data_IF_317641145028
#
_entry.id   IF_317641145028
#
_cell.length_a   1.000
_cell.length_b   1.000
_cell.length_c   1.000
_cell.angle_alpha   90.00
_cell.angle_beta   90.00
_cell.angle_gamma   90.00
#
_symmetry.space_group_name_H-M   'P 1'
#
loop_
_entity.id
_entity.type
_entity.pdbx_description
1 polymer ?
#
# COMPACT_ATOMS: atom_id res chain seq x y z
N UNK A 1 19.32 -34.25 6.25
CA UNK A 1 18.78 -33.32 5.71
C UNK A 1 19.69 -32.51 4.70
N UNK A 2 19.56 -32.37 3.00
CA UNK A 2 20.08 -31.58 2.24
C UNK A 2 19.40 -30.27 2.13
N UNK A 3 20.67 -29.41 1.73
CA UNK A 3 19.73 -28.02 1.54
C UNK A 3 18.62 -27.66 1.02
N UNK A 4 18.77 -28.57 0.16
CA UNK A 4 17.90 -28.31 -0.78
C UNK A 4 16.28 -28.29 -0.40
N UNK A 5 16.20 -29.93 0.40
CA UNK A 5 15.38 -30.26 1.07
C UNK A 5 14.60 -29.03 2.25
N UNK A 6 15.61 -28.72 2.51
CA UNK A 6 15.36 -27.70 3.83
C UNK A 6 14.93 -26.31 3.35
N UNK A 7 15.24 -25.92 2.15
CA UNK A 7 14.91 -24.58 1.59
C UNK A 7 13.18 -24.55 1.01
N UNK A 8 12.92 -26.45 0.49
CA UNK A 8 11.80 -26.32 -0.05
C UNK A 8 10.51 -26.25 1.04
N UNK A 9 11.19 -26.94 1.86
CA UNK A 9 10.16 -26.83 3.27
C UNK A 9 9.81 -25.84 3.94
N UNK A 10 10.96 -24.26 3.89
CA UNK A 10 10.72 -23.16 4.73
C UNK A 10 10.28 -22.11 3.45
N UNK A 11 10.56 -22.21 1.96
CA UNK A 11 9.27 -21.87 1.19
C UNK A 11 7.68 -22.47 1.40
N UNK A 12 7.60 -23.55 0.81
CA UNK A 12 6.50 -23.97 1.58
C UNK A 12 5.79 -23.39 2.32
N UNK A 13 6.44 -23.56 3.52
CA UNK A 13 5.52 -22.79 4.94
C UNK A 13 5.31 -21.42 4.56
N UNK A 14 6.75 -20.51 4.43
CA UNK A 14 5.96 -19.19 4.08
C UNK A 14 5.39 -18.88 2.70
N UNK A 15 5.09 -20.48 1.65
CA UNK A 15 4.30 -19.88 0.66
C UNK A 15 2.49 -20.20 1.39
N UNK A 16 2.28 -20.98 1.92
CA UNK A 16 1.02 -21.40 3.41
C UNK A 16 0.92 -19.82 4.00
N UNK A 17 1.33 -19.57 4.85
CA UNK A 17 1.22 -18.37 5.49
C UNK A 17 0.77 -17.24 4.83
N UNK A 18 1.75 -17.09 3.94
CA UNK A 18 1.44 -16.12 2.40
C UNK A 18 -0.23 -15.74 1.89
N UNK A 19 -0.24 -16.95 1.72
CA UNK A 19 -2.21 -17.32 1.34
C UNK A 19 -2.99 -17.26 2.35
N UNK A 20 -2.85 -17.87 3.69
CA UNK A 20 -3.52 -17.46 4.95
C UNK A 20 -3.53 -15.95 5.21
N UNK A 21 -2.70 -14.73 4.88
CA UNK A 21 -2.80 -13.80 5.32
C UNK A 21 -3.34 -13.14 3.89
N UNK A 22 -3.32 -13.41 2.85
CA UNK A 22 -3.95 -13.29 1.73
C UNK A 22 -5.55 -13.00 2.22
N UNK A 23 -5.90 -13.91 2.20
CA UNK A 23 -7.10 -14.02 2.87
C UNK A 23 -8.23 -13.60 4.02
N UNK A 24 -7.08 -12.62 4.41
CA UNK A 24 -7.68 -11.48 5.42
C UNK A 24 -7.46 -10.28 4.79
N UNK A 25 -7.15 -10.23 3.54
CA UNK A 25 -7.16 -8.75 2.13
C UNK A 25 -8.00 -8.54 1.65
N UNK A 26 -8.06 -7.45 1.02
CA UNK A 26 -9.06 -7.73 -0.31
C UNK A 26 -9.41 -8.44 -1.54
N UNK A 27 -10.59 -9.15 -1.77
CA UNK A 27 -10.39 -9.83 -2.60
C UNK A 27 -9.76 -9.84 -3.97
N UNK A 28 -9.18 -8.83 -3.96
CA UNK A 28 -8.42 -8.37 -5.68
C UNK A 28 -7.23 -8.91 -5.18
N UNK A 29 -6.69 -8.04 -3.99
CA UNK A 29 -5.17 -8.36 -3.32
C UNK A 29 -5.04 -9.79 -3.38
N UNK A 30 -6.34 -10.74 -2.56
CA UNK A 30 -5.83 -12.08 -1.86
C UNK A 30 -5.70 -12.93 -3.96
N UNK A 31 -6.63 -12.50 -4.79
CA UNK A 31 -6.73 -13.49 -5.84
C UNK A 31 -5.21 -13.28 -6.42
N UNK A 32 -4.77 -11.99 -6.73
CA UNK A 32 -3.15 -11.83 -6.86
C UNK A 32 -1.98 -12.48 -6.62
N UNK A 33 -2.19 -12.52 -5.32
CA UNK A 33 -0.91 -13.18 -4.38
C UNK A 33 -1.24 -14.40 -4.62
N UNK A 34 -2.41 -15.31 -4.42
CA UNK A 34 -2.92 -16.46 -4.82
C UNK A 34 -2.01 -16.72 -5.70
N UNK A 35 -2.80 -16.05 -7.44
CA UNK A 35 -1.66 -16.79 -8.37
C UNK A 35 -0.31 -16.27 -8.53
N UNK A 36 0.21 -15.39 -7.88
CA UNK A 36 2.08 -15.38 -7.40
C UNK A 36 2.40 -16.60 -6.71
N UNK A 37 1.49 -16.99 -5.56
CA UNK A 37 1.79 -18.38 -5.15
C UNK A 37 1.87 -19.62 -5.29
N UNK A 38 1.35 -19.68 -6.26
CA UNK A 38 0.27 -20.44 -7.35
C UNK A 38 1.52 -20.96 -8.43
N UNK A 39 1.70 -19.70 -8.94
CA UNK A 39 3.20 -20.06 -9.90
C UNK A 39 4.67 -20.19 -9.25
N UNK A 40 4.76 -19.62 -8.35
CA UNK A 40 5.84 -20.39 -7.16
C UNK A 40 6.11 -21.90 -6.99
N UNK A 41 5.02 -22.35 -6.46
CA UNK A 41 4.70 -23.65 -6.20
C UNK A 41 4.25 -24.94 -7.36
N UNK A 42 3.50 -24.07 -8.54
CA UNK A 42 3.70 -25.38 -9.75
C UNK A 42 5.59 -25.35 -10.37
N UNK A 43 6.03 -24.27 -10.18
CA UNK A 43 7.27 -24.23 -10.93
C UNK A 43 8.09 -24.95 -9.58
N UNK A 44 8.22 -24.87 -8.62
CA UNK A 44 9.03 -25.90 -7.99
C UNK A 44 8.48 -27.51 -7.74
N UNK A 45 7.22 -27.34 -8.04
CA UNK A 45 6.91 -28.95 -8.44
C UNK A 45 7.19 -29.61 -9.77
N UNK A 46 7.63 -28.70 -10.40
CA UNK A 46 7.80 -29.26 -11.93
C UNK A 46 9.12 -29.55 -11.87
N UNK A 47 10.47 -28.60 -11.03
CA UNK A 47 11.22 -28.73 -10.73
C UNK A 47 11.65 -29.90 -9.72
N UNK A 48 10.96 -30.30 -8.87
CA UNK A 48 10.81 -31.03 -8.17
C UNK A 48 10.95 -32.93 -8.84
N UNK A 49 10.04 -32.62 -9.64
CA UNK A 49 9.54 -33.72 -10.97
C UNK A 49 10.80 -34.00 -11.82
N UNK A 50 11.28 -32.97 -12.42
CA UNK A 50 12.64 -33.37 -13.32
C UNK A 50 13.99 -32.79 -13.37
N UNK A 51 14.03 -32.14 -11.63
CA UNK A 51 14.69 -32.06 -11.27
C UNK A 51 15.32 -31.82 -9.73
N UNK A 52 15.02 -32.21 -9.12
CA UNK A 52 14.96 -32.34 -7.27
C UNK A 52 16.09 -31.26 -6.89
N UNK A 53 17.34 -31.92 -7.32
CA UNK A 53 18.48 -31.14 -7.41
C UNK A 53 18.31 -28.98 -7.04
N UNK A 54 17.06 -28.97 -7.66
CA UNK A 54 17.38 -27.27 -7.66
C UNK A 54 16.17 -26.83 -6.82
N UNK A 55 15.25 -27.78 -6.93
CA UNK A 55 13.51 -27.59 -6.60
C UNK A 55 13.40 -26.27 -5.53
N UNK A 56 14.36 -26.76 -4.58
CA UNK A 56 14.46 -25.96 -3.22
C UNK A 56 14.68 -24.48 -3.38
N UNK A 57 15.46 -24.35 -4.28
CA UNK A 57 16.51 -23.09 -4.41
C UNK A 57 15.43 -22.56 -5.75
N UNK A 58 14.56 -22.88 -6.03
CA UNK A 58 13.27 -22.42 -7.15
C UNK A 58 12.11 -21.80 -6.48
N UNK A 59 11.63 -22.77 -5.47
CA UNK A 59 11.25 -22.08 -4.51
C UNK A 59 11.71 -20.94 -3.35
N UNK A 60 12.29 -21.16 -3.13
CA UNK A 60 12.98 -20.30 -1.80
C UNK A 60 13.33 -18.70 -3.25
N UNK A 61 13.69 -19.09 -3.89
CA UNK A 61 14.22 -18.23 -4.50
C UNK A 61 12.99 -16.96 -5.45
N UNK A 62 12.09 -17.94 -5.92
CA UNK A 62 10.86 -17.47 -6.31
C UNK A 62 10.14 -16.52 -5.18
N UNK A 63 9.87 -16.97 -4.26
CA UNK A 63 9.40 -16.25 -2.98
C UNK A 63 9.92 -14.96 -2.34
N UNK A 64 11.48 -15.18 -2.54
CA UNK A 64 12.13 -13.82 -2.06
C UNK A 64 12.54 -12.92 -3.09
N UNK A 65 12.44 -12.86 -4.25
CA UNK A 65 12.01 -11.80 -5.49
C UNK A 65 10.62 -11.56 -5.57
N UNK A 66 9.64 -12.69 -5.45
CA UNK A 66 8.19 -12.10 -5.59
C UNK A 66 7.90 -11.62 -4.76
N UNK A 67 7.73 -11.72 -3.33
CA UNK A 67 7.12 -11.47 -2.14
C UNK A 67 7.78 -10.76 -0.95
N UNK A 68 9.02 -10.99 -0.57
CA UNK A 68 9.94 -10.52 0.70
C UNK A 68 10.78 -9.48 0.02
N UNK A 69 11.69 -9.39 -1.45
CA UNK A 69 11.99 -8.39 -1.69
C UNK A 69 10.91 -7.19 -1.89
N UNK A 70 9.77 -7.35 -2.76
CA UNK A 70 8.66 -6.19 -2.64
C UNK A 70 8.42 -5.65 -1.54
N UNK A 71 8.26 -6.34 -0.23
CA UNK A 71 7.73 -5.91 1.23
C UNK A 71 8.95 -4.89 1.32
N UNK A 72 10.17 -5.69 1.17
CA UNK A 72 11.05 -4.34 1.69
C UNK A 72 11.66 -3.66 0.81
N UNK A 73 11.82 -3.46 -0.34
CA UNK A 73 11.61 -2.11 -0.46
C UNK A 73 10.53 -1.63 -0.59
N UNK A 74 9.09 -2.03 -0.21
CA UNK A 74 7.89 -0.95 -0.04
C UNK A 74 7.99 -0.59 1.41
N UNK A 75 9.00 -1.06 2.51
CA UNK A 75 9.26 -0.64 3.62
C UNK A 75 10.47 0.79 3.75
N UNK A 76 11.69 0.19 3.19
CA UNK A 76 12.52 1.79 2.67
C UNK A 76 12.10 2.49 1.73
N UNK A 77 10.70 2.16 0.75
CA UNK A 77 10.66 3.27 0.01
C UNK A 77 9.40 4.10 1.05
N UNK A 78 8.74 3.72 2.06
CA UNK A 78 7.84 4.59 2.86
C UNK A 78 8.65 5.27 3.92
N UNK A 79 9.92 4.43 4.26
CA UNK A 79 11.11 5.46 4.92
C UNK A 79 11.57 6.32 4.54
N UNK A 80 12.10 6.63 3.05
CA UNK A 80 12.34 6.93 2.20
C UNK A 80 11.35 8.54 2.05
N UNK A 81 9.91 8.18 2.04
CA UNK A 81 9.09 9.39 1.95
C UNK A 81 8.99 10.32 3.44
N UNK A 82 8.66 9.30 4.29
CA UNK A 82 8.93 9.52 5.35
C UNK A 82 9.97 10.88 6.04
N UNK A 83 10.91 10.30 5.47
CA UNK A 83 12.10 11.19 5.76
C UNK A 83 12.27 12.17 4.01
N UNK A 84 11.69 12.69 3.93
CA UNK A 84 11.24 13.13 2.61
C UNK A 84 12.23 13.49 1.17
N UNK A 85 12.93 11.79 1.30
CA UNK A 85 14.20 11.69 0.56
C UNK A 85 13.46 11.12 -0.98
N UNK A 86 13.02 12.46 -1.44
CA UNK A 86 12.71 12.25 -2.52
C UNK A 86 13.12 11.45 -3.93
N UNK A 87 14.50 11.49 -4.08
CA UNK A 87 14.93 10.92 -4.95
C UNK A 87 15.54 9.36 -4.94
N UNK A 88 15.49 9.04 -3.79
CA UNK A 88 15.76 7.90 -3.08
C UNK A 88 14.52 6.67 -3.37
N UNK A 89 13.16 7.55 -2.71
CA UNK A 89 11.92 7.32 -3.22
C UNK A 89 11.66 6.90 -4.43
N UNK A 90 12.20 8.05 -5.73
CA UNK A 90 11.77 7.23 -6.72
C UNK A 90 12.19 6.70 -7.54
N UNK A 91 13.68 6.39 -7.37
CA UNK A 91 14.70 5.16 -7.35
C UNK A 91 14.23 3.61 -6.71
N UNK A 92 13.22 3.83 -5.49
CA UNK A 92 13.02 2.79 -5.10
C UNK A 92 11.85 2.41 -5.42
N UNK A 93 10.98 3.67 -5.78
CA UNK A 93 9.16 3.32 -6.76
C UNK A 93 9.66 2.70 -8.09
N UNK A 94 10.78 2.94 -9.46
CA UNK A 94 10.80 2.18 -10.21
C UNK A 94 11.50 0.74 -10.08
N UNK A 95 12.00 0.71 -9.13
CA UNK A 95 12.14 -1.02 -8.94
C UNK A 95 10.71 -1.59 -8.22
N UNK A 96 10.57 -1.25 -7.18
CA UNK A 96 8.86 -1.61 -6.85
C UNK A 96 7.80 -2.11 -8.24
N UNK A 97 8.12 -0.49 -9.26
CA UNK A 97 7.03 -1.22 -10.18
C UNK A 97 7.67 -2.26 -11.10
N UNK A 98 8.67 -2.40 -11.27
CA UNK A 98 9.18 -4.00 -11.89
C UNK A 98 8.74 -5.14 -11.01
N UNK A 99 8.81 -5.13 -10.25
CA UNK A 99 8.59 -6.12 -9.22
C UNK A 99 7.17 -6.19 -8.30
N UNK A 100 6.31 -5.18 -8.82
CA UNK A 100 5.35 -5.65 -8.41
C UNK A 100 4.12 -6.56 -8.42
N UNK A 101 3.91 -7.28 -7.46
CA UNK A 101 2.82 -8.27 -7.36
C UNK A 101 1.60 -8.21 -7.79
N UNK A 102 1.08 -7.43 -7.10
CA UNK A 102 -0.25 -6.57 -7.50
C UNK A 102 -0.65 -5.30 -7.81
N UNK A 103 -1.87 -5.15 -7.98
CA UNK A 103 -2.42 -3.89 -8.66
C UNK A 103 -2.56 -2.97 -7.40
N UNK A 104 -3.05 -3.29 -6.02
CA UNK A 104 -2.82 -2.37 -4.81
C UNK A 104 -1.19 -1.76 -4.55
N UNK A 105 -0.20 -2.64 -4.80
CA UNK A 105 1.10 -1.93 -4.89
C UNK A 105 1.17 -1.21 -5.64
N UNK A 106 0.43 -1.59 -7.29
CA UNK A 106 0.67 -0.60 -8.36
C UNK A 106 0.26 0.94 -7.54
N UNK A 107 -1.13 0.81 -7.14
CA UNK A 107 -1.77 2.02 -6.69
C UNK A 107 -0.84 3.04 -5.98
N UNK A 108 -0.48 2.38 -5.00
CA UNK A 108 0.57 2.66 -3.46
C UNK A 108 1.68 3.50 -4.67
N UNK A 109 2.62 3.01 -5.13
CA UNK A 109 3.74 3.43 -5.60
C UNK A 109 3.70 4.28 -6.12
N UNK A 110 2.49 4.22 -7.50
CA UNK A 110 2.25 5.32 -8.23
C UNK A 110 1.79 6.58 -7.42
N UNK A 111 1.32 6.76 -6.44
CA UNK A 111 0.50 7.38 -5.50
C UNK A 111 1.85 7.97 -4.79
N UNK A 112 2.89 7.72 -4.07
CA UNK A 112 4.16 7.93 -3.73
C UNK A 112 5.21 8.81 -4.70
N UNK A 113 5.48 8.25 -6.31
CA UNK A 113 5.65 8.61 -7.19
C UNK A 113 4.97 10.25 -7.21
N UNK A 114 3.85 9.79 -7.51
CA UNK A 114 3.41 11.42 -8.06
C UNK A 114 3.46 12.70 -6.54
N UNK A 115 3.73 12.02 -5.39
CA UNK A 115 3.78 12.96 -4.44
C UNK A 115 5.42 13.78 -4.32
N UNK A 116 6.11 12.45 -4.78
CA UNK A 116 8.01 12.88 -4.91
C UNK A 116 7.96 14.13 -6.27
N UNK A 117 6.81 13.83 -7.02
CA UNK A 117 7.44 14.95 -8.49
C UNK A 117 6.40 15.69 -8.05
N UNK A 118 5.53 16.13 -7.78
CA UNK A 118 4.48 17.28 -6.90
C UNK A 118 5.47 18.41 -5.97
N UNK A 119 6.19 17.13 -5.30
CA UNK A 119 7.13 18.29 -4.08
C UNK A 119 8.26 18.56 -5.13
N UNK A 120 8.75 18.59 -6.27
CA UNK A 120 9.41 19.11 -7.04
C UNK A 120 9.39 20.34 -8.08
N UNK A 121 7.70 20.12 -8.18
CA UNK A 121 6.71 21.07 -9.03
C UNK A 121 6.70 21.08 -10.24
N UNK A 122 6.67 19.54 -10.07
CA UNK A 122 5.92 18.87 -11.38
C UNK A 122 5.00 17.89 -11.44
N UNK A 123 3.97 19.40 -11.35
CA UNK A 123 2.47 19.15 -11.42
C UNK A 123 2.06 18.15 -12.39
N UNK A 124 2.03 18.51 -13.77
CA UNK A 124 2.00 17.40 -14.83
C UNK A 124 2.17 16.02 -14.76
N UNK A 125 3.45 15.78 -14.43
CA UNK A 125 4.08 14.59 -14.11
C UNK A 125 3.46 13.75 -13.36
N UNK A 126 3.15 14.18 -11.97
CA UNK A 126 2.31 13.93 -11.16
C UNK A 126 0.90 13.37 -11.43
N UNK A 127 0.30 14.12 -11.83
CA UNK A 127 -0.76 14.14 -12.58
C UNK A 127 -0.81 12.99 -14.00
N UNK A 128 0.26 12.35 -14.23
CA UNK A 128 0.44 11.74 -15.56
C UNK A 128 0.47 10.32 -14.55
N UNK A 129 1.12 10.27 -13.94
CA UNK A 129 1.39 9.08 -12.71
C UNK A 129 -0.06 8.19 -12.04
N UNK A 130 -0.89 9.14 -11.71
CA UNK A 130 -2.31 9.23 -10.99
C UNK A 130 -3.39 8.76 -12.01
N UNK A 131 -3.50 8.89 -13.67
CA UNK A 131 -3.83 8.52 -14.65
C UNK A 131 -4.18 7.44 -14.52
N UNK A 132 -3.68 6.17 -14.48
CA UNK A 132 -4.38 5.04 -14.47
C UNK A 132 -4.73 4.13 -13.18
N UNK A 133 -5.71 4.30 -13.45
CA UNK A 133 -6.34 3.30 -12.41
C UNK A 133 -7.48 2.41 -12.22
N UNK A 134 -6.65 2.03 -13.58
CA UNK A 134 -7.56 0.60 -13.97
C UNK A 134 -6.98 -0.26 -13.29
N UNK A 135 -7.96 -1.33 -12.92
CA UNK A 135 -8.42 -2.48 -12.21
C UNK A 135 -7.35 -2.12 -10.90
N UNK A 136 -7.39 -0.86 -10.18
CA UNK A 136 -7.45 -0.37 -9.21
C UNK A 136 -8.85 -0.53 -8.19
N UNK A 137 -8.75 -0.98 -6.74
CA UNK A 137 -10.03 -1.10 -5.98
C UNK A 137 -10.79 0.06 -5.94
N UNK A 138 -11.72 -0.15 -4.81
CA UNK A 138 -12.92 1.53 -4.69
C UNK A 138 -12.25 2.18 -4.22
N UNK A 139 -11.08 1.70 -2.62
CA UNK A 139 -10.31 2.80 -2.18
C UNK A 139 -9.33 3.25 -2.90
N UNK A 140 -8.28 2.30 -3.92
CA UNK A 140 -7.50 3.05 -4.36
C UNK A 140 -8.19 3.79 -5.24
N UNK A 141 -8.71 3.62 -5.69
CA UNK A 141 -9.36 4.78 -6.76
C UNK A 141 -9.88 5.71 -6.06
N UNK A 142 -9.76 6.13 -4.90
CA UNK A 142 -10.70 6.75 -3.90
C UNK A 142 -9.60 8.06 -3.39
N UNK A 143 -8.46 6.92 -3.09
CA UNK A 143 -6.79 7.62 -2.93
C UNK A 143 -6.67 7.93 -3.58
N UNK A 144 -6.27 7.68 -5.18
CA UNK A 144 -5.95 8.62 -6.17
C UNK A 144 -6.72 9.78 -6.45
N UNK A 145 -7.45 9.44 -6.23
CA UNK A 145 -8.66 11.00 -6.68
C UNK A 145 -8.05 11.97 -5.23
N UNK A 146 -8.29 11.56 -4.32
CA UNK A 146 -8.05 12.76 -3.01
C UNK A 146 -6.21 12.90 -3.27
N UNK A 147 -5.41 12.23 -3.59
CA UNK A 147 -4.17 12.66 -4.16
C UNK A 147 -3.81 13.52 -5.01
N UNK A 148 -4.85 13.15 -6.00
CA UNK A 148 -5.46 14.18 -7.35
C UNK A 148 -5.13 15.23 -7.43
N UNK A 149 -6.32 15.93 -6.79
CA UNK A 149 -7.22 16.99 -6.16
C UNK A 149 -6.27 17.58 -5.06
N UNK A 150 -5.57 16.96 -4.57
CA UNK A 150 -4.44 17.36 -3.31
C UNK A 150 -3.31 18.56 -4.11
N UNK A 151 -2.86 17.50 -4.90
CA UNK A 151 -1.77 17.89 -5.68
C UNK A 151 -1.84 18.84 -6.65
N UNK A 152 -2.98 18.53 -7.35
CA UNK A 152 -4.13 19.73 -8.23
C UNK A 152 -3.99 21.39 -7.52
N UNK A 153 -4.28 21.23 -6.45
CA UNK A 153 -4.54 22.31 -5.17
C UNK A 153 -5.91 22.92 -5.32
N UNK A 154 -6.95 21.66 -5.77
CA UNK A 154 -8.42 21.74 -5.96
C UNK A 154 -9.24 21.59 -4.27
N UNK A 155 -9.47 22.59 -3.67
CA UNK A 155 -9.54 22.64 -2.16
C UNK A 155 -10.47 21.72 -2.39
N UNK A 156 -11.51 23.24 -2.83
CA UNK A 156 -13.38 22.72 -2.95
C UNK A 156 -13.53 21.49 -3.33
N UNK A 157 -13.53 21.20 -4.34
CA UNK A 157 -13.41 19.94 -5.24
C UNK A 157 -12.99 18.62 -4.07
N UNK A 158 -11.97 18.52 -3.71
CA UNK A 158 -11.23 17.63 -2.41
C UNK A 158 -12.35 17.63 -1.12
N UNK A 159 -12.74 18.47 -0.92
CA UNK A 159 -13.90 18.63 0.19
C UNK A 159 -14.78 18.12 -0.58
N UNK A 160 -15.39 18.28 -0.97
CA UNK A 160 -17.04 17.45 -1.84
C UNK A 160 -16.66 16.39 -1.95
N UNK A 161 -15.26 15.80 -2.38
CA UNK A 161 -15.32 14.63 -2.73
C UNK A 161 -15.34 13.60 -1.35
N UNK A 162 -14.48 14.39 -0.08
CA UNK A 162 -14.27 13.96 1.49
C UNK A 162 -15.34 13.48 1.72
N UNK A 163 -16.49 14.60 1.50
CA UNK A 163 -17.29 14.98 2.25
C UNK A 163 -18.56 14.02 1.84
N UNK A 164 -19.01 13.24 0.59
CA UNK A 164 -19.26 12.69 -0.19
C UNK A 164 -19.18 11.26 0.25
N UNK A 165 -17.61 10.87 1.05
CA UNK A 165 -17.21 9.60 1.84
C UNK A 165 -18.33 9.06 2.79
N UNK A 166 -18.95 7.88 3.19
CA UNK A 166 -19.96 7.71 4.48
C UNK A 166 -18.83 7.95 5.86
N UNK A 167 -19.65 9.01 6.68
CA UNK A 167 -19.41 9.18 7.98
C UNK A 167 -18.15 8.32 8.32
N UNK A 168 -18.53 7.30 8.83
CA UNK A 168 -17.97 6.10 9.58
C UNK A 168 -16.54 5.71 8.87
N UNK A 169 -16.49 5.06 7.05
CA UNK A 169 -15.37 4.63 6.28
C UNK A 169 -14.67 6.40 6.45
N UNK A 170 -14.85 7.66 6.23
CA UNK A 170 -13.91 8.84 6.58
C UNK A 170 -13.65 8.86 7.95
N UNK A 171 -14.05 8.27 9.06
CA UNK A 171 -13.64 8.35 10.45
C UNK A 171 -12.42 7.51 10.81
N UNK A 172 -12.37 6.26 9.83
CA UNK A 172 -11.64 4.93 10.32
C UNK A 172 -9.95 5.55 9.26
N UNK A 173 -10.46 6.36 8.70
CA UNK A 173 -9.20 6.51 7.97
C UNK A 173 -8.36 8.00 8.24
N UNK A 174 -7.08 8.04 8.53
CA UNK A 174 -6.88 9.06 9.25
C UNK A 174 -5.88 9.80 8.23
N UNK A 175 -5.77 9.31 7.20
CA UNK A 175 -5.04 10.16 5.68
C UNK A 175 -6.31 11.08 5.53
N UNK A 176 -7.69 10.26 5.63
CA UNK A 176 -8.40 11.49 4.62
C UNK A 176 -8.81 12.79 5.65
N UNK A 177 -8.86 12.41 6.81
CA UNK A 177 -8.91 13.50 8.14
C UNK A 177 -7.80 14.78 7.76
N UNK A 178 -6.91 13.79 7.34
CA UNK A 178 -5.51 15.20 7.86
C UNK A 178 -5.71 15.86 6.16
N UNK A 179 -6.07 15.45 5.14
CA UNK A 179 -6.24 16.12 3.68
C UNK A 179 -7.56 16.97 3.70
N UNK A 180 -8.37 16.45 4.66
CA UNK A 180 -9.68 17.47 4.63
C UNK A 180 -9.39 18.96 5.79
N UNK A 181 -8.51 18.53 7.08
CA UNK A 181 -7.87 19.50 7.70
C UNK A 181 -7.53 20.52 6.80
N UNK A 182 -6.16 19.73 5.89
CA UNK A 182 -5.92 21.30 5.31
C UNK A 182 -6.70 21.79 4.13
N UNK A 183 -7.69 20.93 3.61
CA UNK A 183 -8.09 21.69 2.51
C UNK A 183 -9.11 22.53 2.97
N UNK A 184 -9.94 22.48 4.38
CA UNK A 184 -10.38 23.50 5.01
C UNK A 184 -9.87 24.79 5.67
N UNK A 185 -8.18 24.19 5.97
CA UNK A 185 -7.39 25.79 6.07
C UNK A 185 -7.15 26.60 4.93
N UNK A 186 -7.17 25.82 3.90
CA UNK A 186 -6.40 26.45 2.20
C UNK A 186 -7.92 27.22 1.83
N UNK A 187 -9.54 26.85 2.28
CA UNK A 187 -10.46 27.34 1.24
C UNK A 187 -11.09 28.55 3.12
N UNK A 188 -10.28 28.58 4.20
CA UNK A 188 -10.10 29.30 5.36
C UNK A 188 -11.89 28.99 5.97
N UNK A 189 -12.06 27.91 6.12
CA UNK A 189 -13.53 27.51 6.99
C UNK A 189 -12.76 27.18 8.30
N UNK A 190 -12.25 27.68 8.74
CA UNK A 190 -12.09 28.08 10.66
C UNK A 190 -12.76 26.78 11.53
N UNK A 191 -13.95 27.12 11.56
CA UNK A 191 -15.12 26.73 12.47
C UNK A 191 -15.14 25.56 12.25
N UNK A 192 -15.06 24.68 10.75
CA UNK A 192 -15.21 23.15 10.54
C UNK A 192 -13.29 22.88 11.13
N UNK A 193 -12.70 23.33 11.59
CA UNK A 193 -11.27 23.04 11.31
C UNK A 193 -11.21 22.55 13.23
N UNK A 194 -11.84 23.43 14.14
CA UNK A 194 -12.36 23.54 15.15
C UNK A 194 -12.99 21.83 15.52
N UNK A 195 -14.12 22.04 14.69
CA UNK A 195 -15.07 21.17 14.84
C UNK A 195 -14.24 19.74 14.48
N UNK A 196 -13.53 19.83 13.49
CA UNK A 196 -12.91 18.24 12.72
C UNK A 196 -11.92 18.01 14.14
N UNK A 197 -11.14 18.95 15.02
CA UNK A 197 -10.12 18.26 15.26
C UNK A 197 -10.57 18.03 17.34
N UNK A 198 -11.99 18.23 17.35
CA UNK A 198 -12.54 18.37 18.71
C UNK A 198 -12.91 16.67 18.34
N UNK A 199 -13.47 16.52 17.30
CA UNK A 199 -13.85 14.65 16.64
C UNK A 199 -12.64 14.07 16.89
N UNK A 200 -11.48 14.27 16.33
CA UNK A 200 -10.09 13.59 16.51
C UNK A 200 -9.89 13.26 17.50
N UNK A 201 -9.47 14.62 18.57
CA UNK A 201 -8.93 14.55 19.57
C UNK A 201 -9.86 13.82 20.96
N UNK A 202 -11.39 13.47 20.90
CA UNK A 202 -12.08 12.73 21.35
C UNK A 202 -12.48 11.14 20.90
N UNK A 203 -11.82 10.82 19.78
CA UNK A 203 -11.37 9.37 19.60
C UNK A 203 -9.97 9.23 20.09
N UNK A 204 -8.65 9.65 19.97
CA UNK A 204 -7.46 9.26 20.25
C UNK A 204 -7.48 9.12 21.77
N UNK A 205 -8.77 10.29 23.09
CA UNK A 205 -8.94 9.28 24.03
C UNK A 205 -9.96 8.14 24.21
N UNK A 206 -10.43 7.92 23.47
CA UNK A 206 -11.85 6.77 23.36
C UNK A 206 -10.28 5.25 22.83
N UNK A 207 -9.41 5.74 22.18
CA UNK A 207 -8.50 4.25 21.59
C UNK A 207 -7.78 3.96 22.74
N UNK A 208 -7.27 4.97 23.88
CA UNK A 208 -6.35 4.77 24.91
C UNK A 208 -7.08 4.28 25.64
N UNK A 209 -8.36 4.24 25.93
CA UNK A 209 -9.39 3.63 27.07
C UNK A 209 -9.38 2.37 26.67
N UNK A 210 -9.81 1.52 25.11
CA UNK A 210 -9.99 0.53 24.94
C UNK A 210 -9.02 -0.33 25.27
N UNK A 211 -7.45 0.52 24.94
CA UNK A 211 -6.38 -0.16 25.25
C UNK A 211 -6.00 -0.87 26.74
N UNK A 212 -6.50 0.06 27.26
CA UNK A 212 -6.37 0.17 28.72
C UNK A 212 -7.35 -0.68 29.51
N UNK A 213 -8.49 -1.54 28.86
CA UNK A 213 -9.03 -2.48 29.76
C UNK A 213 -9.38 -3.52 28.88
N UNK A 214 -8.30 -3.89 28.18
CA UNK A 214 -7.77 -5.17 27.70
C UNK A 214 -6.59 -5.38 28.37
N UNK A 215 -6.18 -4.95 29.37
CA UNK A 215 -4.82 -5.24 30.24
C UNK A 215 -4.92 -5.25 31.74
N UNK A 216 -6.22 -5.09 31.84
CA UNK A 216 -6.86 -5.34 33.09
C UNK A 216 -7.42 -6.63 33.52
#
# INVERSE_FOLDING_TARGET
>A
MDGNGILLWVAGIALVLTAIQAANRSRADARELLVVCSVILVAAAVCWLWAPAIAGYVAAGGYAVAIVCPALLTVAFQGALDRRRWISARALSWLLLVLRPTAGMRSFTAMGLAAAEAETGDIEAAQQLLAPAEGASEAARRAITVMRLHVAQRWDELLAVIDAIDPEERDRDPMLAMYRLRALGEVGRIDEIAHEYRTLGLRGRSAIRACTTWCG
#
